data_IF_979928573709
#
_entry.id   IF_979928573709
#
_cell.length_a   1.000
_cell.length_b   1.000
_cell.length_c   1.000
_cell.angle_alpha   90.00
_cell.angle_beta   90.00
_cell.angle_gamma   90.00
#
_symmetry.space_group_name_H-M   'P 1'
#
loop_
_entity.id
_entity.type
_entity.pdbx_description
1 polymer ?
#
# COMPACT_ATOMS: atom_id res chain seq x y z
N UNK A 1 13.44 5.85 12.80
CA UNK A 1 12.01 5.12 13.52
C UNK A 1 12.70 3.60 14.43
N UNK A 2 13.37 4.22 15.22
CA UNK A 2 14.19 3.03 15.97
C UNK A 2 13.93 2.51 17.07
N UNK A 3 12.41 2.29 17.30
CA UNK A 3 11.94 0.72 18.21
C UNK A 3 11.28 0.16 17.22
N UNK A 4 11.37 -1.37 17.03
CA UNK A 4 11.07 -2.59 17.16
C UNK A 4 9.22 -2.78 17.39
N UNK A 5 8.29 -1.96 16.16
CA UNK A 5 7.17 -2.70 16.82
C UNK A 5 7.05 -3.95 17.00
N UNK A 6 6.16 -4.32 17.78
CA UNK A 6 6.43 -5.73 18.65
C UNK A 6 5.51 -6.62 17.82
N UNK A 7 4.05 -6.24 17.33
CA UNK A 7 3.15 -6.34 16.12
C UNK A 7 3.43 -7.08 14.94
N UNK A 8 4.77 -6.36 14.49
CA UNK A 8 5.10 -6.42 13.32
C UNK A 8 6.07 -7.69 12.91
N UNK A 9 6.69 -7.82 14.35
CA UNK A 9 7.92 -9.05 14.35
C UNK A 9 6.96 -10.20 14.27
N UNK A 10 5.61 -10.90 14.57
CA UNK A 10 5.40 -12.14 15.27
C UNK A 10 3.90 -12.67 13.76
N UNK A 11 4.43 -14.13 14.18
CA UNK A 11 3.54 -15.11 13.14
C UNK A 11 2.16 -14.76 13.56
N UNK A 12 1.44 -14.01 12.36
CA UNK A 12 0.00 -13.55 12.27
C UNK A 12 -0.09 -12.71 13.04
N UNK A 13 1.01 -11.97 12.41
CA UNK A 13 0.91 -10.03 13.00
C UNK A 13 -0.57 -9.21 12.49
N UNK A 14 -0.46 -8.53 13.29
CA UNK A 14 -2.08 -8.12 13.35
C UNK A 14 -2.18 -6.26 12.85
N UNK A 15 -2.20 -6.13 11.57
CA UNK A 15 -2.20 -4.67 11.07
C UNK A 15 -2.67 -3.62 12.07
N UNK A 16 -3.55 -3.73 12.32
CA UNK A 16 -4.55 -2.85 13.45
C UNK A 16 -3.54 -2.77 14.93
N UNK A 17 -2.84 -3.93 14.98
CA UNK A 17 -2.21 -3.23 16.50
C UNK A 17 -1.17 -2.58 16.17
N UNK A 18 -0.42 -3.30 15.26
CA UNK A 18 0.68 -2.50 14.21
C UNK A 18 0.41 -0.36 13.91
N UNK A 19 -0.25 -0.18 13.64
CA UNK A 19 -1.33 1.11 13.34
C UNK A 19 -1.55 1.39 14.62
N UNK A 20 -1.84 0.84 15.41
CA UNK A 20 -2.25 1.90 16.26
C UNK A 20 -0.75 2.17 17.37
N UNK A 21 0.07 0.96 17.30
CA UNK A 21 1.57 1.49 18.11
C UNK A 21 2.31 2.15 17.41
N UNK A 22 2.18 1.98 15.75
CA UNK A 22 2.69 2.57 15.08
C UNK A 22 2.10 4.71 15.34
N UNK A 23 1.05 4.88 15.43
CA UNK A 23 0.27 6.28 15.98
C UNK A 23 0.45 6.47 17.45
N UNK A 24 0.71 6.01 18.50
CA UNK A 24 1.20 5.95 19.64
C UNK A 24 2.44 6.32 19.58
N UNK A 25 3.19 5.94 19.15
CA UNK A 25 4.81 5.92 18.92
C UNK A 25 4.79 7.51 18.15
N UNK A 26 4.29 7.78 17.23
CA UNK A 26 4.13 9.11 16.80
C UNK A 26 3.74 10.25 17.32
N UNK A 27 2.81 9.93 17.81
CA UNK A 27 2.21 10.98 18.96
C UNK A 27 3.16 11.22 19.94
N UNK A 28 3.82 10.28 20.83
CA UNK A 28 4.52 10.44 22.01
C UNK A 28 6.06 11.64 21.39
N UNK A 29 6.49 10.94 19.61
CA UNK A 29 7.48 11.95 19.11
C UNK A 29 6.93 13.27 18.99
N UNK A 30 6.18 13.44 18.30
CA UNK A 30 5.71 14.86 17.74
C UNK A 30 4.59 15.58 18.85
N UNK A 31 4.05 15.22 20.03
CA UNK A 31 3.29 16.03 20.51
C UNK A 31 2.07 16.46 19.73
N UNK A 32 1.54 15.74 19.34
CA UNK A 32 0.05 15.89 19.08
C UNK A 32 -0.90 14.82 19.21
N UNK A 33 -2.51 15.18 19.27
CA UNK A 33 -3.23 13.93 20.16
C UNK A 33 -3.94 13.49 19.25
N UNK A 34 -4.70 12.18 19.14
CA UNK A 34 -5.45 11.02 18.96
C UNK A 34 -6.36 11.52 17.68
N UNK A 35 -6.72 12.98 17.69
CA UNK A 35 -7.30 13.67 16.28
C UNK A 35 -6.83 14.77 15.59
N UNK A 36 -5.79 14.50 16.04
CA UNK A 36 -4.60 15.52 14.80
C UNK A 36 -4.18 14.63 13.77
N UNK A 37 -3.55 15.62 12.68
CA UNK A 37 -2.57 14.45 11.82
C UNK A 37 -1.09 15.83 12.07
N UNK A 38 -0.38 14.51 11.41
CA UNK A 38 0.89 15.38 10.96
C UNK A 38 1.18 15.67 9.62
N UNK A 39 1.46 16.37 9.33
CA UNK A 39 2.34 16.59 7.72
C UNK A 39 4.21 17.28 7.63
N UNK A 40 4.88 17.10 7.83
CA UNK A 40 6.23 17.99 7.87
C UNK A 40 6.66 18.16 9.28
N UNK A 41 6.26 17.56 10.11
CA UNK A 41 6.51 18.38 11.94
C UNK A 41 5.36 19.32 12.32
N UNK A 42 4.22 19.78 11.43
CA UNK A 42 3.26 20.25 11.78
C UNK A 42 1.73 19.64 11.67
N UNK A 43 1.38 20.14 12.80
CA UNK A 43 -0.17 19.62 13.19
C UNK A 43 -1.23 20.01 12.48
N UNK A 44 -2.36 19.45 12.14
CA UNK A 44 -3.34 19.71 11.25
C UNK A 44 -4.61 19.08 11.72
N UNK A 45 -5.82 19.87 11.70
CA UNK A 45 -7.30 19.26 12.13
C UNK A 45 -8.29 19.09 10.61
N UNK A 46 -8.06 17.63 10.34
CA UNK A 46 -8.34 17.60 8.97
C UNK A 46 -10.23 17.12 9.15
N UNK A 47 -10.15 16.83 10.47
CA UNK A 47 -11.99 16.06 10.89
C UNK A 47 -13.11 17.54 9.63
N UNK A 48 -12.68 18.01 9.49
CA UNK A 48 -13.59 18.99 8.59
C UNK A 48 -13.68 19.21 7.35
N UNK A 49 -12.54 17.98 6.89
CA UNK A 49 -12.28 18.46 5.74
C UNK A 49 -12.75 16.67 5.48
N UNK A 50 -12.96 15.87 5.95
CA UNK A 50 -13.18 14.09 5.61
C UNK A 50 -14.05 13.80 4.62
N UNK A 51 -14.88 14.88 4.68
CA UNK A 51 -16.27 14.59 3.18
C UNK A 51 -15.92 14.88 2.21
N UNK A 52 -15.25 16.24 2.38
CA UNK A 52 -14.59 16.77 1.45
C UNK A 52 -13.29 16.15 0.06
N UNK A 53 -12.42 15.56 0.86
CA UNK A 53 -11.25 15.05 0.36
C UNK A 53 -11.52 14.45 -0.76
N UNK A 54 -11.13 14.61 -1.85
CA UNK A 54 -11.08 13.64 -3.30
C UNK A 54 -10.66 12.77 -3.21
N UNK A 55 -9.96 11.82 -1.99
CA UNK A 55 -9.42 10.11 -2.15
C UNK A 55 -10.80 9.39 -1.15
N UNK A 56 -11.57 10.27 -0.59
CA UNK A 56 -12.71 9.63 0.23
C UNK A 56 -11.89 10.05 1.44
N UNK A 57 -13.17 9.94 2.85
CA UNK A 57 -13.01 9.85 3.88
C UNK A 57 -11.87 8.73 4.69
N UNK A 58 -12.03 7.70 4.17
CA UNK A 58 -11.74 6.44 4.52
C UNK A 58 -10.07 6.66 5.04
N UNK A 59 -9.37 7.11 4.03
CA UNK A 59 -7.95 7.28 4.21
C UNK A 59 -7.09 8.22 5.38
N UNK A 60 -8.35 9.38 5.82
CA UNK A 60 -7.98 9.82 6.68
C UNK A 60 -8.64 9.41 8.06
N UNK A 61 -9.37 8.89 8.36
CA UNK A 61 -10.37 8.13 9.13
C UNK A 61 -8.65 7.13 9.62
N UNK A 62 -8.38 6.79 8.19
CA UNK A 62 -7.61 5.08 8.95
C UNK A 62 -6.40 5.73 9.44
N UNK A 63 -6.13 6.94 8.89
CA UNK A 63 -4.85 7.29 9.84
C UNK A 63 -4.39 8.79 10.62
N UNK A 64 -6.19 8.82 11.12
CA UNK A 64 -6.31 9.70 12.68
C UNK A 64 -4.83 9.56 13.55
N UNK A 65 -4.73 10.77 14.05
CA UNK A 65 -3.66 10.29 14.92
C UNK A 65 -2.27 10.16 14.58
N UNK A 66 -1.89 10.12 13.17
CA UNK A 66 -0.48 9.70 12.81
C UNK A 66 0.28 11.05 11.80
N UNK A 67 1.51 10.49 11.16
CA UNK A 67 2.55 11.13 10.79
C UNK A 67 1.94 10.82 9.24
N UNK A 68 1.45 11.36 8.61
CA UNK A 68 0.99 11.25 6.96
C UNK A 68 2.19 11.72 6.19
N UNK A 69 3.22 12.50 6.52
CA UNK A 69 3.64 13.30 5.56
C UNK A 69 4.39 12.26 4.64
N UNK A 70 4.56 10.91 4.69
CA UNK A 70 4.96 10.10 3.44
C UNK A 70 3.19 9.71 2.70
N UNK A 71 2.65 9.82 3.50
CA UNK A 71 1.07 9.54 2.45
C UNK A 71 0.98 10.66 1.61
N UNK A 72 1.02 11.94 2.42
CA UNK A 72 0.90 13.33 1.86
C UNK A 72 2.14 13.46 0.24
N UNK A 73 3.28 13.48 0.52
CA UNK A 73 4.16 13.08 -0.53
C UNK A 73 4.23 12.06 -1.32
N UNK A 74 4.15 11.36 -1.40
CA UNK A 74 3.41 10.20 -2.31
C UNK A 74 2.20 10.38 -3.60
N UNK A 75 1.21 10.74 -3.02
CA UNK A 75 0.02 10.71 -3.50
C UNK A 75 -0.55 11.81 -4.17
N UNK A 76 -0.13 13.07 -3.94
CA UNK A 76 -0.43 14.30 -3.96
C UNK A 76 0.71 15.08 -4.60
N UNK A 77 -0.36 14.82 -5.99
CA UNK A 77 0.74 14.68 -7.70
C UNK A 77 1.00 16.63 -7.58
N UNK A 78 -0.40 17.82 -7.21
CA UNK A 78 -0.15 19.15 -7.40
C UNK A 78 0.12 19.64 -6.08
N UNK A 79 1.54 19.85 -5.96
CA UNK A 79 2.02 20.23 -4.43
C UNK A 79 1.55 21.40 -4.61
N UNK A 80 1.51 22.33 -5.05
CA UNK A 80 1.19 23.80 -4.82
C UNK A 80 -0.79 24.19 -4.79
N UNK A 81 -1.25 23.23 -5.55
CA UNK A 81 -3.02 23.25 -4.46
C UNK A 81 -3.47 22.38 -3.45
N UNK A 82 -2.09 21.36 -2.98
CA UNK A 82 -2.42 20.38 -2.06
C UNK A 82 -1.89 21.47 -0.49
N UNK A 83 -0.87 21.86 -1.08
CA UNK A 83 -0.50 22.55 0.18
C UNK A 83 -1.20 23.84 0.45
N UNK A 84 -1.78 24.35 -0.51
CA UNK A 84 -3.28 25.36 -0.31
C UNK A 84 -4.15 25.08 0.47
N UNK A 85 -5.20 23.93 0.44
CA UNK A 85 -5.88 23.30 0.64
C UNK A 85 -5.52 23.08 2.20
N UNK A 86 -4.31 22.22 2.69
CA UNK A 86 -3.90 21.60 3.60
C UNK A 86 -3.43 22.64 4.60
N UNK A 87 -2.94 24.09 4.39
CA UNK A 87 -2.50 25.25 5.11
C UNK A 87 -3.96 25.89 5.81
N UNK A 88 -5.32 25.52 4.92
CA UNK A 88 -6.34 26.09 5.70
C UNK A 88 -6.62 25.70 7.49
N UNK A 89 -6.43 23.90 7.59
CA UNK A 89 -6.33 22.98 8.44
C UNK A 89 -5.26 23.31 9.61
N UNK A 90 -4.04 24.13 9.69
CA UNK A 90 -2.98 24.22 10.15
C UNK A 90 -3.58 24.37 11.51
N UNK A 91 -3.00 23.95 12.83
CA UNK A 91 -3.37 24.19 14.43
C UNK A 91 -2.07 24.82 14.91
N UNK A 92 -0.66 23.90 14.49
CA UNK A 92 0.53 24.62 14.62
C UNK A 92 1.83 23.71 14.30
N UNK A 93 2.85 24.24 14.71
CA UNK A 93 3.87 23.71 14.93
C UNK A 93 4.21 22.35 16.17
N UNK A 94 4.70 20.96 15.92
CA UNK A 94 5.09 19.99 16.84
C UNK A 94 5.89 20.51 17.69
N UNK A 95 5.45 20.18 18.78
CA UNK A 95 6.83 21.14 19.99
C UNK A 95 8.16 20.36 19.98
N UNK A 96 8.12 19.11 19.15
CA UNK A 96 9.31 18.00 19.67
C UNK A 96 9.63 17.84 17.96
N UNK A 97 9.92 18.83 17.23
CA UNK A 97 10.21 18.49 15.67
C UNK A 97 11.35 17.97 15.63
N UNK A 98 12.00 16.98 15.16
CA UNK A 98 13.17 16.70 14.79
C UNK A 98 13.67 17.44 13.95
N UNK A 99 15.03 17.32 13.96
CA UNK A 99 15.51 18.57 12.29
C UNK A 99 15.14 18.00 11.06
N UNK A 100 14.67 18.97 10.33
CA UNK A 100 13.78 18.63 9.16
C UNK A 100 15.06 17.15 8.09
N UNK A 101 13.65 16.51 7.97
CA UNK A 101 13.43 15.12 6.92
C UNK A 101 15.03 14.70 6.41
N UNK A 102 16.13 14.58 7.35
CA UNK A 102 17.49 14.28 6.77
C UNK A 102 17.77 12.67 7.11
N UNK A 103 16.95 12.25 8.33
CA UNK A 103 16.47 11.48 8.87
C UNK A 103 16.10 9.64 8.08
N UNK A 104 15.81 9.81 7.15
CA UNK A 104 15.19 9.08 6.44
C UNK A 104 16.72 8.44 4.80
N UNK A 105 17.56 8.98 4.86
CA UNK A 105 18.47 7.98 4.78
C UNK A 105 18.51 6.51 4.73
N UNK A 106 18.30 5.32 4.57
CA UNK A 106 18.15 3.92 5.63
C UNK A 106 19.07 3.32 4.15
N UNK A 107 20.15 2.87 4.76
CA UNK A 107 20.99 2.03 3.32
C UNK A 107 19.67 1.08 2.82
N UNK A 108 20.09 0.92 1.70
CA UNK A 108 19.18 -0.27 1.60
C UNK A 108 19.63 -1.60 1.61
N UNK A 109 18.49 -2.52 2.24
CA UNK A 109 19.33 -4.03 3.32
C UNK A 109 20.31 -4.57 2.16
N UNK A 110 22.06 -4.01 2.85
CA UNK A 110 23.01 -4.74 2.15
C UNK A 110 22.91 -5.82 1.99
N UNK A 111 23.51 -6.64 0.92
CA UNK A 111 23.23 -7.86 0.97
C UNK A 111 24.82 -9.00 1.93
N UNK A 112 25.04 -7.95 2.59
CA UNK A 112 26.47 -8.30 3.65
C UNK A 112 25.33 -9.64 4.26
N UNK A 113 24.30 -10.32 4.45
CA UNK A 113 24.53 -11.28 5.20
C UNK A 113 24.18 -12.54 3.88
N UNK A 114 25.51 -12.92 2.75
CA UNK A 114 25.53 -14.18 2.54
C UNK A 114 25.58 -13.56 0.84
N UNK A 115 26.67 -13.56 0.26
CA UNK A 115 26.52 -14.17 -1.37
C UNK A 115 26.93 -13.24 -2.19
N UNK A 116 27.75 -12.60 -2.53
CA UNK A 116 28.23 -11.90 -3.54
C UNK A 116 27.44 -10.99 -4.79
N UNK A 117 28.05 -9.34 -4.47
CA UNK A 117 27.42 -8.40 -4.65
C UNK A 117 27.23 -8.40 -6.42
N UNK A 118 26.25 -8.20 -6.52
CA UNK A 118 26.08 -7.21 -8.02
C UNK A 118 25.50 -5.86 -7.47
N UNK A 119 27.10 -5.43 -7.79
CA UNK A 119 26.90 -4.18 -7.71
C UNK A 119 25.84 -3.22 -8.44
N UNK A 120 24.93 -2.75 -7.92
CA UNK A 120 24.27 -1.07 -9.03
C UNK A 120 25.40 -0.02 -8.28
N UNK A 121 26.71 -0.64 -9.12
CA UNK A 121 27.15 0.68 -9.36
C UNK A 121 26.46 2.11 -9.94
N UNK A 122 26.81 2.96 -9.22
CA UNK A 122 26.84 4.52 -10.32
C UNK A 122 27.45 4.44 -11.32
N UNK A 123 27.12 5.01 -12.50
CA UNK A 123 27.85 5.30 -13.53
C UNK A 123 29.46 5.90 -13.64
N UNK A 124 29.42 6.06 -12.48
CA UNK A 124 31.04 6.91 -12.32
C UNK A 124 31.53 5.25 -10.82
N UNK A 125 31.50 4.84 -10.64
CA UNK A 125 31.68 3.78 -9.68
C UNK A 125 32.06 4.30 -8.35
N UNK A 126 31.02 5.15 -7.94
CA UNK A 126 31.17 5.57 -6.47
C UNK A 126 30.17 4.68 -5.91
N UNK A 127 29.99 4.86 -4.36
CA UNK A 127 29.67 4.02 -3.18
C UNK A 127 28.22 3.70 -3.22
N UNK A 128 27.29 2.15 -2.67
CA UNK A 128 25.98 1.98 -3.29
C UNK A 128 25.78 3.06 -3.34
N UNK A 129 24.31 3.51 -3.91
CA UNK A 129 23.57 3.73 -4.14
C UNK A 129 22.68 4.24 -2.97
N UNK A 130 22.20 4.81 -1.90
CA UNK A 130 21.51 5.42 -0.68
C UNK A 130 19.99 5.29 -1.50
N UNK A 131 18.98 4.81 -1.30
CA UNK A 131 18.09 5.34 -1.94
C UNK A 131 17.48 6.42 -1.09
N UNK A 132 17.53 7.66 -1.39
CA UNK A 132 17.09 8.87 -0.91
C UNK A 132 15.85 8.99 -0.63
N UNK A 133 15.22 8.13 0.39
CA UNK A 133 13.19 8.25 0.55
C UNK A 133 13.48 9.87 1.35
N UNK A 134 14.14 10.66 1.53
CA UNK A 134 14.01 12.14 1.77
C UNK A 134 12.68 12.76 0.95
N UNK A 135 11.99 13.45 1.70
CA UNK A 135 10.99 14.52 1.25
C UNK A 135 11.67 16.24 0.92
N UNK A 136 12.94 15.86 0.72
CA UNK A 136 13.68 17.05 0.25
C UNK A 136 13.41 17.43 -1.07
N UNK A 137 13.53 18.73 -1.61
CA UNK A 137 13.59 18.75 -2.86
C UNK A 137 14.20 18.07 -4.43
N UNK A 138 14.91 17.54 -3.95
CA UNK A 138 16.23 16.72 -4.42
C UNK A 138 16.31 15.30 -3.92
N UNK A 139 14.85 14.73 -2.86
CA UNK A 139 15.07 13.58 -2.92
C UNK A 139 14.06 12.75 -3.80
N UNK A 140 13.94 11.35 -3.52
CA UNK A 140 13.39 10.70 -4.39
C UNK A 140 11.76 10.77 -4.63
N UNK A 141 11.14 11.09 -3.52
CA UNK A 141 10.03 11.52 -3.68
C UNK A 141 9.40 12.70 -4.57
N UNK A 142 10.19 13.70 -4.14
CA UNK A 142 9.62 14.96 -4.85
C UNK A 142 10.65 14.79 -6.18
N UNK A 143 11.46 13.81 -6.65
CA UNK A 143 12.14 14.21 -8.08
C UNK A 143 11.38 12.98 -9.00
N UNK A 144 10.62 11.78 -8.23
CA UNK A 144 9.68 11.06 -8.88
C UNK A 144 8.20 12.29 -9.49
N UNK A 145 7.40 12.58 -8.60
CA UNK A 145 6.84 13.41 -8.55
C UNK A 145 6.76 14.54 -10.00
N UNK A 146 7.84 15.61 -9.72
CA UNK A 146 7.81 16.51 -11.05
C UNK A 146 8.04 15.62 -12.33
N UNK A 147 8.55 14.30 -12.11
CA UNK A 147 8.70 13.94 -13.71
C UNK A 147 7.84 13.15 -13.91
N UNK A 148 6.67 12.46 -12.96
CA UNK A 148 5.23 12.13 -13.31
C UNK A 148 4.19 12.67 -13.66
N UNK A 149 4.39 13.99 -12.92
CA UNK A 149 3.62 15.28 -13.86
C UNK A 149 3.84 15.20 -15.05
N UNK A 150 5.31 15.94 -15.81
CA UNK A 150 6.00 15.99 -16.54
C UNK A 150 5.41 14.90 -17.92
N UNK A 151 5.43 13.43 -17.47
CA UNK A 151 4.60 12.49 -18.53
C UNK A 151 3.74 12.64 -18.46
N UNK A 152 2.98 12.53 -17.24
CA UNK A 152 1.19 13.02 -17.69
C UNK A 152 0.94 13.87 -18.30
N UNK A 153 1.47 15.36 -18.13
CA UNK A 153 1.37 16.47 -19.10
C UNK A 153 1.59 16.26 -20.67
N UNK A 154 2.90 15.50 -20.92
CA UNK A 154 3.05 15.24 -22.21
C UNK A 154 2.12 14.05 -22.84
N UNK A 155 1.51 13.08 -22.13
CA UNK A 155 0.68 12.41 -22.84
C UNK A 155 -0.73 13.07 -23.16
N UNK A 156 -1.13 13.84 -22.18
CA UNK A 156 -2.23 14.81 -22.33
C UNK A 156 -1.98 15.81 -23.52
N UNK A 157 -1.34 16.17 -23.38
CA UNK A 157 -0.84 16.80 -24.86
C UNK A 157 -0.94 15.72 -26.47
N UNK A 158 -0.29 14.66 -26.50
CA UNK A 158 -0.39 13.91 -27.21
C UNK A 158 -1.42 12.95 -27.17
N UNK A 159 -2.31 13.09 -26.54
CA UNK A 159 -3.59 12.34 -26.73
C UNK A 159 -4.39 12.89 -27.74
N UNK A 160 -4.55 12.47 -29.21
CA UNK A 160 -5.26 12.32 -29.94
C UNK A 160 -6.79 12.52 -29.63
N UNK A 161 -7.22 11.74 -28.31
CA UNK A 161 -8.41 11.76 -28.27
C UNK A 161 -9.06 12.30 -26.88
N UNK A 162 -9.92 13.85 -27.25
CA UNK A 162 -9.98 14.94 -26.23
C UNK A 162 -10.89 14.11 -25.04
N UNK A 163 -11.82 13.29 -24.75
CA UNK A 163 -11.97 12.44 -24.50
C UNK A 163 -11.38 11.71 -23.06
N UNK A 164 -9.78 11.44 -23.43
CA UNK A 164 -9.17 11.21 -22.80
C UNK A 164 -8.32 11.77 -21.89
N UNK A 165 -8.37 12.80 -22.39
CA UNK A 165 -7.38 13.88 -21.46
C UNK A 165 -8.40 14.14 -19.98
N UNK A 166 -7.63 14.47 -19.37
CA UNK A 166 -7.92 14.10 -17.68
C UNK A 166 -8.73 13.35 -17.43
N UNK A 167 -8.76 11.88 -18.00
CA UNK A 167 -9.78 11.07 -17.43
C UNK A 167 -9.13 10.25 -16.17
N UNK A 168 -9.87 10.63 -15.01
CA UNK A 168 -9.71 10.23 -13.89
C UNK A 168 -9.93 9.05 -13.31
N UNK A 169 -10.35 8.26 -13.64
CA UNK A 169 -10.75 6.83 -13.28
C UNK A 169 -10.94 5.82 -14.86
N UNK A 170 -11.84 4.68 -14.29
CA UNK A 170 -11.47 3.46 -15.55
C UNK A 170 -12.66 3.87 -16.44
N UNK A 171 -12.71 3.28 -17.87
CA UNK A 171 -13.16 3.82 -19.05
C UNK A 171 -14.44 2.64 -19.14
N UNK A 172 -15.30 2.87 -19.73
CA UNK A 172 -16.20 2.01 -19.72
C UNK A 172 -16.03 0.46 -20.30
N UNK A 173 -15.04 0.80 -21.27
CA UNK A 173 -14.56 -0.72 -21.43
C UNK A 173 -14.08 -1.30 -20.69
N UNK A 174 -12.76 -0.84 -19.87
CA UNK A 174 -12.57 -1.18 -18.43
C UNK A 174 -13.87 -1.64 -17.72
N UNK A 175 -14.83 -0.93 -17.40
CA UNK A 175 -15.94 -1.17 -16.51
C UNK A 175 -16.88 -2.55 -17.27
N UNK A 176 -17.07 -2.71 -18.17
CA UNK A 176 -17.46 -3.99 -19.09
C UNK A 176 -16.56 -4.74 -18.75
N UNK A 177 -15.32 -5.02 -19.52
CA UNK A 177 -14.80 -6.22 -18.78
C UNK A 177 -14.75 -6.61 -17.70
N UNK A 178 -14.18 -5.89 -16.46
CA UNK A 178 -14.77 -6.38 -15.11
C UNK A 178 -15.97 -6.93 -15.38
N UNK A 179 -16.94 -6.29 -15.49
CA UNK A 179 -18.24 -7.12 -15.20
C UNK A 179 -18.07 -8.61 -16.02
N UNK A 180 -17.50 -8.25 -17.03
CA UNK A 180 -17.65 -9.59 -18.16
C UNK A 180 -16.30 -10.83 -17.02
N UNK A 181 -15.66 -10.34 -16.88
CA UNK A 181 -14.61 -11.26 -15.85
C UNK A 181 -15.64 -11.85 -14.54
N UNK A 182 -16.21 -10.88 -13.83
CA UNK A 182 -17.12 -11.33 -13.08
C UNK A 182 -17.66 -12.11 -12.92
N UNK A 183 -18.60 -11.86 -14.02
CA UNK A 183 -19.47 -12.92 -14.17
C UNK A 183 -18.82 -14.78 -14.77
N UNK A 184 -18.05 -13.97 -15.62
CA UNK A 184 -17.35 -15.55 -15.96
C UNK A 184 -16.45 -16.35 -15.12
N UNK A 185 -16.15 -15.53 -13.74
CA UNK A 185 -15.51 -16.13 -12.62
C UNK A 185 -16.45 -16.81 -11.93
N UNK A 186 -17.63 -15.99 -11.84
CA UNK A 186 -19.02 -16.64 -10.87
C UNK A 186 -19.45 -18.09 -11.60
N UNK A 187 -19.57 -17.81 -13.23
CA UNK A 187 -20.21 -19.31 -13.91
C UNK A 187 -19.22 -20.53 -13.46
N UNK A 188 -17.38 -20.29 -13.55
CA UNK A 188 -16.42 -20.88 -13.21
C UNK A 188 -16.73 -21.48 -11.91
N UNK A 189 -16.83 -20.94 -11.09
CA UNK A 189 -16.86 -20.87 -9.18
C UNK A 189 -18.66 -21.73 -9.44
N UNK A 190 -19.69 -22.02 -10.25
CA UNK A 190 -20.76 -23.13 -10.29
C UNK A 190 -20.40 -23.94 -10.73
N UNK A 191 -19.62 -23.66 -11.92
CA UNK A 191 -19.45 -24.92 -12.57
C UNK A 191 -17.93 -25.98 -11.50
N UNK A 192 -17.31 -25.70 -11.01
CA UNK A 192 -16.35 -25.95 -9.94
C UNK A 192 -17.48 -26.51 -8.74
N UNK A 193 -18.36 -25.93 -8.64
CA UNK A 193 -19.25 -26.58 -7.34
C UNK A 193 -20.07 -27.19 -7.46
N UNK A 194 -20.53 -27.52 -9.02
CA UNK A 194 -21.34 -28.53 -9.61
C UNK A 194 -20.76 -29.66 -10.07
N UNK A 195 -19.18 -29.48 -10.19
CA UNK A 195 -18.87 -30.79 -10.82
C UNK A 195 -18.15 -31.75 -9.92
N UNK A 196 -19.06 -32.78 -10.07
CA UNK A 196 -18.38 -33.89 -9.46
C UNK A 196 -17.01 -34.62 -8.98
N UNK A 197 -16.03 -34.06 -10.10
CA UNK A 197 -14.55 -34.44 -9.98
C UNK A 197 -13.99 -33.01 -10.84
N UNK A 198 -13.52 -32.50 -10.96
CA UNK A 198 -12.49 -31.60 -11.84
C UNK A 198 -11.62 -30.68 -11.29
N UNK A 199 -10.39 -30.58 -11.36
CA UNK A 199 -9.13 -30.11 -11.17
C UNK A 199 -9.16 -28.71 -12.30
N UNK A 200 -9.90 -29.02 -13.25
CA UNK A 200 -10.43 -27.51 -14.67
C UNK A 200 -10.77 -26.61 -14.09
N UNK A 201 -12.37 -26.88 -13.66
CA UNK A 201 -12.83 -25.34 -13.40
C UNK A 201 -11.84 -24.66 -12.21
N UNK A 202 -11.67 -26.14 -11.41
CA UNK A 202 -10.72 -25.02 -10.14
C UNK A 202 -10.06 -23.86 -10.45
N UNK A 203 -8.97 -24.15 -11.54
CA UNK A 203 -8.08 -23.93 -12.22
C UNK A 203 -8.34 -22.54 -13.08
N UNK A 204 -9.46 -22.70 -14.01
CA UNK A 204 -10.12 -21.65 -14.45
C UNK A 204 -10.95 -20.60 -13.42
N UNK A 205 -11.32 -21.08 -13.01
CA UNK A 205 -12.08 -19.97 -11.51
C UNK A 205 -10.87 -19.14 -10.47
N UNK A 206 -9.78 -20.24 -10.59
CA UNK A 206 -8.54 -19.53 -9.95
C UNK A 206 -8.03 -18.44 -10.58
N UNK A 207 -7.82 -18.55 -12.33
CA UNK A 207 -6.99 -17.79 -12.94
C UNK A 207 -8.02 -16.63 -13.34
N UNK A 208 -9.36 -16.48 -13.22
CA UNK A 208 -10.16 -15.55 -13.57
C UNK A 208 -10.30 -14.84 -12.01
N UNK A 209 -10.20 -15.34 -10.67
CA UNK A 209 -9.94 -14.30 -9.62
C UNK A 209 -8.74 -13.79 -9.59
N UNK A 210 -7.10 -14.29 -9.94
CA UNK A 210 -6.37 -13.81 -9.60
C UNK A 210 -6.12 -12.53 -10.41
N UNK A 211 -7.15 -12.49 -12.02
CA UNK A 211 -7.67 -10.70 -12.23
C UNK A 211 -8.30 -10.09 -11.53
N UNK A 212 -9.51 -10.71 -10.99
CA UNK A 212 -10.60 -9.66 -10.32
C UNK A 212 -9.51 -9.31 -9.03
N UNK A 213 -8.75 -9.44 -8.50
CA UNK A 213 -7.85 -9.53 -7.67
C UNK A 213 -7.13 -8.41 -7.61
N UNK A 214 -6.24 -8.59 -9.21
CA UNK A 214 -5.38 -7.72 -9.75
C UNK A 214 -6.43 -6.24 -9.90
N UNK A 215 -7.81 -6.27 -10.14
CA UNK A 215 -7.95 -4.71 -10.43
C UNK A 215 -8.94 -4.65 -9.07
N UNK A 216 -9.41 -5.85 -7.90
CA UNK A 216 -9.38 -5.21 -6.90
C UNK A 216 -7.93 -4.04 -6.37
N UNK A 217 -6.89 -4.93 -6.32
CA UNK A 217 -5.36 -3.93 -5.70
C UNK A 217 -5.59 -2.83 -6.47
N UNK A 218 -5.91 -2.72 -7.90
CA UNK A 218 -5.61 -1.34 -8.01
C UNK A 218 -6.79 -0.31 -7.48
N UNK A 219 -7.67 -1.10 -7.33
CA UNK A 219 -9.65 -0.32 -6.59
C UNK A 219 -9.12 -0.03 -5.19
N UNK A 220 -8.28 -0.08 -4.54
CA UNK A 220 -7.96 -0.06 -3.60
C UNK A 220 -6.82 1.56 -3.33
N UNK A 221 -6.19 1.44 -4.54
CA UNK A 221 -5.91 2.89 -4.38
C UNK A 221 -6.15 4.09 -4.76
N UNK A 222 -7.27 4.12 -5.38
CA UNK A 222 -7.94 4.97 -5.52
C UNK A 222 -8.93 5.62 -4.58
N UNK A 223 -9.83 6.88 -4.79
CA UNK A 223 -10.93 6.52 -4.13
C UNK A 223 -11.68 5.79 -3.80
N UNK A 224 -12.25 5.40 -2.38
CA UNK A 224 -13.28 4.41 -2.32
C UNK A 224 -14.56 3.78 -3.12
N UNK A 225 -14.05 2.83 -3.93
CA UNK A 225 -15.06 2.06 -4.86
C UNK A 225 -15.45 1.49 -4.71
N UNK A 226 -16.44 0.43 -4.99
CA UNK A 226 -16.82 -0.77 -4.96
C UNK A 226 -15.99 -2.11 -5.42
N UNK A 227 -15.07 -1.69 -6.44
CA UNK A 227 -13.80 -2.62 -7.00
C UNK A 227 -12.92 -2.66 -6.54
N UNK A 228 -12.69 -2.28 -5.10
CA UNK A 228 -11.37 -2.64 -4.10
C UNK A 228 -12.00 -3.95 -3.27
N UNK A 229 -13.24 -4.23 -3.05
CA UNK A 229 -14.09 -5.32 -2.68
C UNK A 229 -13.51 -6.45 -3.38
N UNK A 230 -13.23 -6.94 -4.99
CA UNK A 230 -12.59 -7.68 -5.80
C UNK A 230 -11.45 -8.64 -5.03
N UNK A 231 -10.98 -7.57 -4.42
CA UNK A 231 -9.92 -8.33 -4.06
C UNK A 231 -10.22 -9.45 -2.60
N UNK A 232 -11.51 -8.96 -1.98
CA UNK A 232 -11.73 -9.83 -0.67
C UNK A 232 -12.58 -11.13 -1.49
N UNK A 233 -12.34 -11.46 -2.25
CA UNK A 233 -12.95 -12.75 -3.02
C UNK A 233 -11.68 -13.70 -3.20
N UNK A 234 -10.05 -13.09 -2.84
CA UNK A 234 -9.36 -14.06 -2.88
C UNK A 234 -8.96 -14.22 -1.20
N UNK A 235 -10.25 -14.05 -0.16
CA UNK A 235 -9.77 -14.26 0.94
C UNK A 235 -8.53 -13.36 1.61
N UNK A 236 -8.17 -12.59 0.85
CA UNK A 236 -7.69 -10.92 1.53
C UNK A 236 -8.60 -10.05 2.01
N UNK A 237 -8.11 -9.49 2.55
CA UNK A 237 -9.16 -7.71 2.67
C UNK A 237 -8.80 -6.40 2.43
N UNK A 238 -9.45 -6.00 1.60
CA UNK A 238 -8.92 -4.98 1.29
C UNK A 238 -8.69 -3.80 2.64
N UNK A 239 -9.27 -3.74 3.59
CA UNK A 239 -9.02 -3.18 4.41
C UNK A 239 -7.72 -3.24 5.08
N UNK A 240 -7.52 -4.49 5.22
CA UNK A 240 -5.88 -5.38 5.96
C UNK A 240 -5.32 -4.71 4.56
N UNK A 241 -5.20 -5.17 3.75
CA UNK A 241 -4.18 -4.50 2.68
C UNK A 241 -3.98 -3.76 1.90
N UNK A 242 -5.25 -2.44 2.71
CA UNK A 242 -4.65 -0.77 2.39
C UNK A 242 -3.71 -0.62 3.51
N UNK A 243 -4.05 -1.05 4.93
CA UNK A 243 -3.08 -1.06 5.61
C UNK A 243 -1.53 -1.62 5.50
N UNK A 244 -1.42 -2.64 5.27
CA UNK A 244 0.10 -3.29 5.31
C UNK A 244 0.57 -3.00 4.09
N UNK A 245 -0.26 -2.52 2.43
CA UNK A 245 -0.01 -2.62 1.48
C UNK A 245 0.55 -0.84 0.98
N UNK A 246 -0.74 -0.38 0.97
CA UNK A 246 -0.73 1.10 0.50
C UNK A 246 -0.34 2.13 1.97
N UNK A 247 -0.49 1.78 3.07
CA UNK A 247 0.14 2.30 4.63
C UNK A 247 1.79 1.87 5.09
N UNK A 248 2.04 0.78 4.42
CA UNK A 248 3.25 0.61 4.94
C UNK A 248 4.11 0.57 3.63
N UNK A 249 3.66 -1.00 3.01
CA UNK A 249 4.55 -1.46 1.81
C UNK A 249 5.13 -0.15 0.75
N UNK A 250 3.99 0.79 0.38
CA UNK A 250 4.05 1.63 -0.28
C UNK A 250 5.26 2.77 -0.19
N UNK A 251 5.16 3.08 1.10
CA UNK A 251 5.80 4.29 1.48
C UNK A 251 7.40 3.99 2.10
N UNK A 252 7.80 3.08 2.35
CA UNK A 252 8.58 2.45 2.66
C UNK A 252 9.28 0.78 1.60
N UNK A 253 9.23 1.21 0.72
CA UNK A 253 9.36 -0.44 0.18
C UNK A 253 10.50 -1.02 -0.01
N UNK A 254 10.18 -2.23 0.28
CA UNK A 254 12.00 -2.88 0.96
C UNK A 254 12.47 -2.45 2.08
N UNK A 255 12.10 -1.64 2.68
CA UNK A 255 13.12 -1.33 4.12
C UNK A 255 12.19 -2.08 5.07
N UNK A 256 13.49 -1.64 6.18
CA UNK A 256 12.82 -2.45 7.60
C UNK A 256 11.15 -1.91 8.21
N UNK A 257 11.17 -0.27 7.59
CA UNK A 257 9.87 0.16 7.90
C UNK A 257 8.68 -0.32 7.33
N UNK A 258 8.88 -1.42 6.41
CA UNK A 258 7.77 -2.10 5.66
C UNK A 258 7.30 -3.11 6.47
N UNK A 259 5.65 -3.34 6.41
CA UNK A 259 5.25 -4.25 7.52
C UNK A 259 4.89 -5.43 6.64
N UNK A 260 4.79 -5.69 5.36
CA UNK A 260 4.51 -7.02 4.67
C UNK A 260 5.81 -7.29 4.16
N UNK A 261 7.49 -7.05 4.14
CA UNK A 261 8.49 -7.30 4.41
C UNK A 261 8.67 -8.29 5.78
N UNK A 262 8.55 -7.14 6.61
CA UNK A 262 8.78 -7.28 7.93
C UNK A 262 8.11 -8.42 8.78
N UNK A 263 6.94 -8.74 8.62
CA UNK A 263 6.00 -9.71 9.03
C UNK A 263 6.16 -10.89 8.26
N UNK A 264 6.74 -11.43 6.98
CA UNK A 264 7.53 -12.33 6.29
C UNK A 264 8.37 -12.56 6.20
N UNK A 265 9.41 -11.64 6.96
CA UNK A 265 10.65 -12.30 7.08
C UNK A 265 10.85 -13.15 7.76
N UNK A 266 12.03 -14.30 7.93
CA UNK A 266 12.95 -14.44 6.71
C UNK A 266 12.49 -14.90 5.26
N UNK A 267 11.37 -15.52 5.07
CA UNK A 267 10.71 -16.46 3.87
C UNK A 267 10.94 -15.30 2.84
N UNK A 268 10.95 -14.18 2.22
CA UNK A 268 10.33 -13.44 1.12
C UNK A 268 11.60 -12.24 1.33
N UNK A 269 12.28 -12.59 2.12
CA UNK A 269 14.41 -12.02 1.56
C UNK A 269 14.83 -12.01 0.37
N UNK A 270 14.54 -13.12 0.17
CA UNK A 270 15.05 -13.38 -1.58
C UNK A 270 14.59 -12.84 -2.64
N UNK A 271 12.90 -12.19 -2.65
CA UNK A 271 12.85 -11.25 -3.44
C UNK A 271 13.45 -9.69 -3.84
N UNK A 272 13.43 -9.30 -2.77
CA UNK A 272 14.42 -8.15 -2.69
C UNK A 272 15.83 -7.83 -2.59
N UNK A 273 16.37 -9.40 -1.92
CA UNK A 273 17.68 -9.19 -2.38
C UNK A 273 18.84 -9.90 -3.17
N UNK A 274 17.65 -10.52 -4.01
CA UNK A 274 18.15 -11.14 -5.21
C UNK A 274 18.44 -10.16 -6.62
N UNK A 275 19.10 -10.38 -7.61
CA UNK A 275 19.39 -9.69 -8.78
C UNK A 275 17.45 -9.37 -9.48
N UNK A 276 17.78 -8.05 -10.06
CA UNK A 276 16.45 -7.72 -10.70
C UNK A 276 15.83 -8.45 -11.60
N UNK A 277 16.74 -9.07 -12.73
CA UNK A 277 16.34 -10.01 -13.51
C UNK A 277 16.39 -11.73 -13.33
N UNK A 278 15.80 -12.20 -11.82
CA UNK A 278 15.46 -13.45 -11.88
C UNK A 278 14.44 -13.90 -12.24
N UNK A 279 14.66 -14.59 -13.58
CA UNK A 279 13.77 -15.51 -14.32
C UNK A 279 12.73 -16.09 -13.28
N UNK A 280 13.02 -17.18 -12.05
CA UNK A 280 12.28 -17.43 -11.29
C UNK A 280 11.62 -16.82 -10.14
N UNK A 281 11.63 -15.74 -10.11
CA UNK A 281 11.20 -14.92 -9.26
C UNK A 281 9.30 -14.68 -9.43
N UNK A 282 9.15 -14.97 -10.66
CA UNK A 282 7.61 -14.49 -10.99
C UNK A 282 6.88 -16.34 -10.41
N UNK A 283 7.84 -17.32 -10.76
CA UNK A 283 6.89 -18.83 -10.39
C UNK A 283 7.09 -19.14 -8.97
N UNK A 284 8.42 -18.44 -8.38
CA UNK A 284 8.25 -18.39 -6.27
C UNK A 284 7.31 -17.47 -6.23
N UNK A 285 6.96 -16.34 -6.58
CA UNK A 285 6.04 -15.27 -6.07
C UNK A 285 4.59 -15.74 -6.18
N UNK A 286 4.07 -16.21 -7.49
CA UNK A 286 3.38 -16.95 -7.71
C UNK A 286 2.28 -17.79 -6.86
N UNK A 287 3.88 -18.80 -6.68
CA UNK A 287 3.81 -20.25 -5.20
C UNK A 287 3.47 -19.81 -4.12
N UNK A 288 3.74 -18.31 -3.80
CA UNK A 288 3.47 -17.48 -2.34
C UNK A 288 2.36 -17.26 -2.27
N UNK A 289 1.82 -16.12 -3.71
CA UNK A 289 0.53 -15.80 -3.43
C UNK A 289 -0.50 -16.87 -3.82
N UNK A 290 -0.29 -17.87 -4.09
CA UNK A 290 -1.52 -18.93 -3.84
C UNK A 290 -1.68 -19.60 -2.09
N UNK A 291 -0.15 -19.45 -1.69
CA UNK A 291 -0.49 -19.43 -0.28
C UNK A 291 -1.23 -18.42 0.39
N UNK A 292 -0.42 -17.26 0.71
CA UNK A 292 -0.61 -16.33 1.27
C UNK A 292 -2.22 -15.72 1.65
N UNK A 293 -3.05 -15.76 0.52
CA UNK A 293 -4.74 -15.39 0.46
C UNK A 293 -5.22 -16.81 2.29
N UNK A 294 -5.48 -17.65 1.55
CA UNK A 294 -5.94 -19.08 2.75
C UNK A 294 -4.84 -18.62 4.30
N UNK A 295 -3.50 -18.00 4.19
CA UNK A 295 -2.79 -18.35 5.40
C UNK A 295 -3.20 -16.73 6.09
N UNK A 296 -3.17 -15.56 5.45
CA UNK A 296 -4.20 -14.03 5.19
C UNK A 296 -5.32 -14.39 6.59
N UNK A 297 -6.39 -15.17 5.76
CA UNK A 297 -8.00 -15.25 6.39
C UNK A 297 -7.50 -16.67 7.68
N UNK A 298 -6.32 -17.36 7.68
CA UNK A 298 -5.95 -18.24 9.08
C UNK A 298 -5.43 -17.02 10.32
N UNK A 299 -4.63 -16.43 9.68
CA UNK A 299 -4.39 -15.25 10.66
C UNK A 299 -5.51 -14.43 11.16
N UNK A 300 -5.98 -13.80 10.29
CA UNK A 300 -7.35 -13.29 10.68
C UNK A 300 -8.31 -13.25 11.51
N UNK A 301 -8.65 -14.72 11.27
CA UNK A 301 -9.28 -15.64 12.25
C UNK A 301 -8.71 -15.57 13.77
N UNK A 302 -7.35 -15.96 13.66
CA UNK A 302 -7.45 -15.93 15.11
C UNK A 302 -6.77 -15.16 15.46
N UNK A 303 -6.31 -14.14 14.97
CA UNK A 303 -6.32 -12.29 15.12
C UNK A 303 -7.67 -12.29 16.26
N UNK A 304 -8.72 -12.59 15.33
CA UNK A 304 -10.49 -12.36 15.92
C UNK A 304 -10.57 -13.41 17.07
N UNK A 305 -10.91 -14.36 16.57
CA UNK A 305 -11.42 -15.30 17.70
C UNK A 305 -10.68 -16.03 18.84
N UNK A 306 -9.31 -16.11 18.80
CA UNK A 306 -8.32 -16.42 19.68
C UNK A 306 -7.76 -15.28 20.70
N UNK A 307 -7.15 -13.96 19.51
CA UNK A 307 -6.46 -13.56 20.38
C UNK A 307 -7.30 -12.03 20.56
N UNK A 308 -8.50 -11.82 20.20
CA UNK A 308 -8.93 -10.65 20.55
C UNK A 308 -8.66 -9.10 19.99
N UNK A 309 -7.70 -9.07 19.28
CA UNK A 309 -6.87 -7.90 18.75
C UNK A 309 -7.54 -7.49 17.57
N UNK A 310 -8.15 -8.36 17.05
CA UNK A 310 -9.04 -7.63 15.69
C UNK A 310 -10.44 -7.73 15.57
N UNK A 311 -11.31 -6.29 15.74
CA UNK A 311 -12.71 -6.64 15.71
C UNK A 311 -13.10 -7.28 14.57
N UNK A 312 -14.36 -8.46 14.89
CA UNK A 312 -15.16 -8.66 13.43
C UNK A 312 -15.22 -7.53 12.78
N UNK A 313 -15.25 -7.69 11.27
CA UNK A 313 -16.27 -6.66 10.57
C UNK A 313 -17.02 -7.10 9.11
N UNK A 314 -18.35 -6.46 8.98
CA UNK A 314 -18.67 -7.18 8.11
C UNK A 314 -18.24 -7.64 6.79
N UNK A 315 -17.09 -7.06 6.47
CA UNK A 315 -16.25 -7.26 5.53
C UNK A 315 -15.72 -8.71 5.30
N UNK A 316 -15.56 -9.24 6.67
CA UNK A 316 -14.88 -10.74 6.36
C UNK A 316 -15.64 -12.00 6.04
N UNK A 317 -17.23 -11.35 6.17
CA UNK A 317 -18.30 -12.17 5.50
C UNK A 317 -18.52 -12.11 4.26
N UNK A 318 -18.52 -10.46 3.98
CA UNK A 318 -19.06 -10.42 2.24
C UNK A 318 -18.19 -9.34 1.68
N UNK A 319 -17.65 -9.13 0.52
CA UNK A 319 -17.21 -8.09 0.06
C UNK A 319 -18.15 -7.13 0.29
N UNK A 320 -17.73 -5.96 1.04
CA UNK A 320 -18.87 -4.47 0.51
C UNK A 320 -19.76 -4.31 1.69
N UNK A 321 -19.44 -5.38 2.98
CA UNK A 321 -20.82 -5.16 3.43
C UNK A 321 -20.41 -4.34 4.66
#
# INVERSE_FOLDING_TARGET
MDRALPSRNALFSCRRAWMKEMGEAQRERFGHSAHEWVVHGKVYDLAPYLASHPGGRHWLELTQGMDVTPLFESHHVDDAKTRAVLGQFYVRDCPNTPPPASALRQPLLSPEASVAPQSNKGADGSSPVEADFSFLDSGFYRSFKRRALGALRTAEENSKNKSKRGARGPTMEMRALTWALLLAWLSALVWCCSARSGSVPAVVAGILLNALAGIGHNGMHTAPTWWRWLLDLSLFSSHEWTISHCLSHHHYPGTQADFEVAAIEPFIYSLYAGPANNAYLPFYFWSVLCILGPFELLARLINIVLRRIQPWRPEHLLPGA
#
